data_IF_716773300771
#
_entry.id   IF_716773300771
#
_cell.length_a   1.000
_cell.length_b   1.000
_cell.length_c   1.000
_cell.angle_alpha   90.00
_cell.angle_beta   90.00
_cell.angle_gamma   90.00
#
_symmetry.space_group_name_H-M   'P 1'
#
loop_
_entity.id
_entity.type
_entity.pdbx_description
1 polymer ?
#
# COMPACT_ATOMS: atom_id res chain seq x y z
N UNK A 1 37.18 -31.38 22.81
CA UNK A 1 36.85 -30.30 21.58
C UNK A 1 37.02 -31.47 20.72
N UNK A 2 38.48 -31.70 20.73
CA UNK A 2 38.71 -32.76 19.42
C UNK A 2 38.19 -33.76 19.32
N UNK A 3 37.45 -34.72 20.38
CA UNK A 3 36.60 -36.15 19.88
C UNK A 3 35.55 -35.90 19.03
N UNK A 4 35.19 -34.86 19.36
CA UNK A 4 33.34 -34.21 19.33
C UNK A 4 33.98 -33.78 17.88
N UNK A 5 34.88 -32.54 17.57
CA UNK A 5 35.45 -32.13 15.89
C UNK A 5 35.62 -32.83 15.26
N UNK A 6 35.97 -34.29 15.40
CA UNK A 6 36.14 -35.54 14.32
C UNK A 6 35.24 -36.51 13.86
N UNK A 7 34.19 -36.14 15.09
CA UNK A 7 33.11 -37.21 14.96
C UNK A 7 31.72 -35.78 14.25
N UNK A 8 31.85 -34.41 14.10
CA UNK A 8 30.54 -34.28 12.90
C UNK A 8 31.62 -33.42 11.81
N UNK A 9 33.23 -33.99 11.83
CA UNK A 9 34.26 -33.11 10.49
C UNK A 9 33.80 -32.02 10.75
N UNK A 10 34.33 -31.16 11.55
CA UNK A 10 34.07 -29.69 11.53
C UNK A 10 35.47 -29.11 12.48
N UNK A 11 36.08 -27.75 12.10
CA UNK A 11 37.23 -27.48 12.61
C UNK A 11 37.34 -27.17 14.47
N UNK A 12 38.24 -27.72 15.24
CA UNK A 12 38.03 -27.00 16.46
C UNK A 12 37.82 -26.44 17.25
N UNK A 13 38.64 -25.38 16.65
CA UNK A 13 37.87 -23.88 16.94
C UNK A 13 36.11 -23.03 16.66
N UNK A 14 35.60 -24.18 15.69
CA UNK A 14 34.55 -23.95 15.28
C UNK A 14 33.25 -24.21 16.17
N UNK A 15 33.48 -25.56 17.00
CA UNK A 15 32.85 -26.36 17.84
C UNK A 15 33.17 -25.82 18.91
N UNK A 16 34.60 -25.01 19.26
CA UNK A 16 34.49 -24.13 20.26
C UNK A 16 34.03 -23.23 20.68
N UNK A 17 33.62 -22.25 19.23
CA UNK A 17 33.37 -21.21 19.37
C UNK A 17 31.46 -21.44 19.21
N UNK A 18 31.02 -22.42 18.94
CA UNK A 18 30.08 -22.71 18.94
C UNK A 18 29.42 -22.84 20.92
N UNK A 19 30.12 -23.83 21.10
CA UNK A 19 29.88 -24.14 22.58
C UNK A 19 29.91 -23.26 23.71
N UNK A 20 31.23 -22.35 24.01
CA UNK A 20 30.98 -21.28 24.00
C UNK A 20 29.52 -19.80 23.83
N UNK A 21 29.61 -19.64 22.64
CA UNK A 21 28.18 -19.40 22.42
C UNK A 21 26.99 -19.99 23.17
N UNK A 22 26.61 -21.30 23.31
CA UNK A 22 25.65 -21.94 23.53
C UNK A 22 26.00 -21.34 25.29
N UNK A 23 26.97 -21.85 25.67
CA UNK A 23 27.39 -21.56 27.44
C UNK A 23 26.96 -20.30 27.24
N UNK A 24 27.36 -18.93 26.68
CA UNK A 24 27.24 -17.57 27.30
C UNK A 24 25.49 -17.32 26.93
N UNK A 25 24.90 -17.68 25.66
CA UNK A 25 23.29 -16.96 25.14
C UNK A 25 22.34 -18.19 25.16
N UNK A 26 22.84 -19.72 25.63
CA UNK A 26 21.70 -20.50 25.43
C UNK A 26 21.27 -20.60 23.68
N UNK A 27 21.98 -20.35 22.85
CA UNK A 27 21.71 -20.31 21.32
C UNK A 27 22.35 -21.17 20.41
N UNK A 28 21.98 -21.84 19.88
CA UNK A 28 22.98 -22.21 18.48
C UNK A 28 22.68 -21.34 17.33
N UNK A 29 21.49 -20.66 17.12
CA UNK A 29 21.82 -20.34 16.34
C UNK A 29 22.60 -19.03 15.55
N UNK A 30 22.98 -19.16 14.53
CA UNK A 30 23.76 -17.80 13.81
C UNK A 30 23.36 -16.57 14.60
N UNK A 31 24.04 -15.42 14.84
CA UNK A 31 23.44 -14.14 14.56
C UNK A 31 23.79 -13.34 13.31
N UNK A 32 22.42 -12.87 13.74
CA UNK A 32 22.33 -12.16 12.33
C UNK A 32 23.91 -11.47 11.93
N UNK A 33 24.11 -11.25 10.73
CA UNK A 33 25.03 -10.54 10.18
C UNK A 33 24.55 -8.93 10.11
N UNK A 34 25.61 -7.68 10.23
CA UNK A 34 25.63 -6.55 9.64
C UNK A 34 24.51 -6.46 8.46
N UNK A 35 24.90 -6.93 7.14
CA UNK A 35 24.16 -6.77 5.83
C UNK A 35 25.01 -5.53 5.40
N UNK A 36 24.77 -5.23 4.33
CA UNK A 36 25.50 -4.17 3.56
C UNK A 36 24.74 -3.04 3.97
N UNK A 37 25.14 -1.32 4.15
CA UNK A 37 24.90 -0.38 3.95
C UNK A 37 23.83 -0.05 3.25
N UNK A 38 22.98 1.03 3.36
CA UNK A 38 22.59 1.60 2.85
C UNK A 38 22.73 2.73 1.52
N UNK A 39 22.64 2.65 0.78
CA UNK A 39 22.96 4.00 -0.15
C UNK A 39 22.38 5.59 0.04
N UNK A 40 21.49 5.04 1.12
CA UNK A 40 20.20 6.30 1.32
C UNK A 40 20.69 6.75 3.02
N UNK A 41 20.46 8.00 2.98
CA UNK A 41 20.51 8.72 4.39
C UNK A 41 19.34 8.62 5.04
N UNK A 42 18.99 8.66 6.26
CA UNK A 42 18.09 8.83 7.15
C UNK A 42 17.13 10.24 6.45
N UNK A 43 17.66 11.03 6.09
CA UNK A 43 17.37 12.80 5.73
C UNK A 43 16.65 12.53 4.30
N UNK A 44 17.11 11.05 3.31
CA UNK A 44 16.75 11.27 1.58
C UNK A 44 15.37 10.38 2.07
N UNK A 45 15.86 9.37 3.20
CA UNK A 45 14.12 8.39 3.48
C UNK A 45 13.34 9.09 3.97
N UNK A 46 13.58 10.14 4.84
CA UNK A 46 12.28 10.95 5.45
C UNK A 46 11.67 11.77 4.32
N UNK A 47 12.72 12.58 3.27
CA UNK A 47 12.20 13.20 1.86
C UNK A 47 11.24 12.21 1.17
N UNK A 48 11.40 10.91 1.12
CA UNK A 48 10.49 10.21 -0.23
C UNK A 48 9.54 9.88 0.61
N UNK A 49 9.26 9.14 1.80
CA UNK A 49 8.71 9.35 2.62
C UNK A 49 7.54 10.81 2.46
N UNK A 50 8.16 11.51 2.98
CA UNK A 50 7.29 12.55 2.94
C UNK A 50 6.61 13.27 1.50
N UNK A 51 7.42 12.61 0.20
CA UNK A 51 6.19 13.23 -1.17
C UNK A 51 5.11 12.33 -0.94
N UNK A 52 5.62 11.01 -1.04
CA UNK A 52 4.41 9.97 -0.56
C UNK A 52 3.19 9.96 0.35
N UNK A 53 3.67 10.72 1.69
CA UNK A 53 2.18 11.34 2.13
C UNK A 53 1.79 12.84 1.78
N UNK A 54 2.59 13.66 1.57
CA UNK A 54 1.77 14.98 0.88
C UNK A 54 0.87 14.85 -0.36
N UNK A 55 1.28 13.80 -1.47
CA UNK A 55 0.63 13.65 -2.70
C UNK A 55 0.85 12.31 -2.32
N UNK A 56 -0.12 11.38 -2.43
CA UNK A 56 -0.53 10.11 -2.34
C UNK A 56 -0.29 9.50 -3.64
N UNK A 57 -1.00 10.19 -4.85
CA UNK A 57 -0.60 9.84 -6.14
C UNK A 57 0.92 9.54 -6.94
N UNK A 58 1.70 10.29 -6.32
CA UNK A 58 3.03 10.97 -7.22
C UNK A 58 4.03 8.95 -7.11
N UNK A 59 4.49 9.40 -7.87
CA UNK A 59 5.21 8.28 -9.05
C UNK A 59 6.24 7.84 -8.21
N UNK A 60 7.01 6.90 -8.52
CA UNK A 60 8.53 6.43 -8.18
C UNK A 60 9.18 7.29 -8.95
N UNK A 61 8.94 7.69 -9.81
CA UNK A 61 10.10 8.29 -11.10
C UNK A 61 10.10 9.68 -10.63
N UNK A 62 8.95 10.26 -10.39
CA UNK A 62 8.78 11.46 -9.75
C UNK A 62 9.36 11.64 -8.38
N UNK A 63 9.28 10.66 -7.55
CA UNK A 63 9.99 10.37 -6.05
C UNK A 63 11.71 10.62 -6.74
N UNK A 64 11.73 9.84 -7.34
CA UNK A 64 13.42 9.36 -7.78
C UNK A 64 14.27 10.92 -8.43
N UNK A 65 13.47 11.58 -9.18
CA UNK A 65 14.01 12.93 -9.70
C UNK A 65 14.53 13.53 -8.69
N UNK A 66 13.47 14.09 -7.83
CA UNK A 66 13.26 14.74 -6.79
C UNK A 66 14.74 14.41 -5.43
N UNK A 67 14.62 13.16 -5.60
CA UNK A 67 15.43 12.56 -4.11
C UNK A 67 16.83 12.24 -4.43
N UNK A 68 17.37 13.17 -5.86
CA UNK A 68 18.66 13.61 -6.04
C UNK A 68 19.74 12.72 -5.87
N UNK A 69 19.67 11.38 -5.43
CA UNK A 69 20.00 10.09 -4.97
C UNK A 69 20.10 9.38 -6.15
N UNK A 70 21.31 8.39 -6.80
CA UNK A 70 21.14 7.63 -7.90
C UNK A 70 20.69 6.35 -7.59
N UNK A 71 19.73 6.17 -7.35
CA UNK A 71 18.53 5.01 -6.33
C UNK A 71 17.44 4.49 -7.84
N UNK A 72 17.35 3.18 -7.56
CA UNK A 72 16.64 2.58 -8.90
C UNK A 72 14.88 2.67 -7.85
N UNK A 73 13.87 2.49 -8.57
CA UNK A 73 12.59 2.85 -8.12
C UNK A 73 12.58 2.04 -7.10
N UNK A 74 12.88 0.56 -7.32
CA UNK A 74 12.85 -0.42 -6.45
C UNK A 74 13.14 0.15 -5.14
N UNK A 75 14.40 0.94 -4.83
CA UNK A 75 14.56 0.93 -3.56
C UNK A 75 13.46 1.99 -2.92
N UNK A 76 12.98 2.73 -3.80
CA UNK A 76 12.05 4.10 -3.00
C UNK A 76 10.77 2.78 -2.39
N UNK A 77 10.48 1.94 -3.79
CA UNK A 77 9.26 1.29 -3.34
C UNK A 77 9.60 0.61 -1.76
N UNK A 78 10.74 -0.09 -1.56
CA UNK A 78 10.54 -0.71 0.10
C UNK A 78 11.03 0.21 0.75
N UNK A 79 11.71 1.62 0.45
CA UNK A 79 11.46 2.45 1.45
C UNK A 79 9.53 3.01 2.04
N UNK A 80 9.51 2.93 1.46
CA UNK A 80 8.01 3.21 1.22
C UNK A 80 7.30 2.18 2.28
N UNK A 81 7.31 1.11 1.77
CA UNK A 81 7.04 -0.25 2.24
C UNK A 81 7.43 -0.45 3.82
N UNK A 82 8.90 -0.24 3.96
CA UNK A 82 9.30 0.02 5.37
C UNK A 82 8.43 1.29 6.11
N UNK A 83 8.10 2.03 5.47
CA UNK A 83 7.24 3.15 6.34
C UNK A 83 5.71 3.08 6.66
N UNK A 84 5.66 1.22 6.11
CA UNK A 84 3.99 1.17 6.15
C UNK A 84 3.17 1.98 5.14
N UNK A 85 4.18 2.25 3.86
CA UNK A 85 2.59 2.59 3.14
C UNK A 85 2.85 1.69 1.89
N UNK A 86 1.66 1.18 1.52
CA UNK A 86 1.02 0.59 0.64
C UNK A 86 0.80 0.92 -0.80
N UNK A 87 1.19 0.81 -2.04
CA UNK A 87 0.77 1.07 -3.35
C UNK A 87 -0.59 -0.07 -3.59
N UNK A 88 -1.76 1.15 -3.43
CA UNK A 88 -3.11 0.58 -4.03
C UNK A 88 -4.06 1.19 -4.64
N UNK A 89 -5.24 0.62 -4.90
CA UNK A 89 -5.80 1.13 -6.06
C UNK A 89 -6.53 2.29 -4.94
N UNK A 90 -7.06 3.27 -5.20
CA UNK A 90 -8.19 4.41 -4.48
C UNK A 90 -9.36 3.88 -4.76
N UNK A 91 -10.13 4.23 -3.25
CA UNK A 91 -11.60 4.01 -3.56
C UNK A 91 -12.10 5.24 -4.75
N UNK A 92 -12.58 4.74 -5.23
CA UNK A 92 -13.99 5.53 -6.61
C UNK A 92 -14.99 5.96 -5.64
N UNK A 93 -15.30 7.45 -5.51
CA UNK A 93 -16.53 7.64 -5.21
C UNK A 93 -17.54 8.74 -6.12
N UNK A 94 -18.23 8.73 -6.26
CA UNK A 94 -19.15 9.93 -7.29
C UNK A 94 -19.50 10.76 -5.76
N UNK A 95 -19.09 12.23 -6.37
CA UNK A 95 -19.28 13.36 -5.72
C UNK A 95 -20.16 13.97 -5.48
N UNK A 96 -20.76 13.64 -4.00
CA UNK A 96 -22.51 13.73 -3.55
C UNK A 96 -22.27 14.89 -2.64
N UNK A 97 -23.01 16.22 -3.09
CA UNK A 97 -23.45 16.72 -2.52
C UNK A 97 -24.43 16.75 -1.46
N UNK A 98 -24.16 17.56 -0.12
CA UNK A 98 -25.23 17.12 0.86
C UNK A 98 -26.54 16.62 0.60
N UNK A 99 -26.95 17.53 -0.24
CA UNK A 99 -28.77 17.67 -0.68
C UNK A 99 -28.57 16.17 -1.98
N UNK A 100 -27.70 16.11 -1.96
CA UNK A 100 -28.22 14.53 -3.09
C UNK A 100 -27.85 13.02 -1.84
N UNK A 101 -26.95 13.59 -0.92
CA UNK A 101 -27.06 12.34 0.15
C UNK A 101 -28.59 12.57 1.05
N UNK A 102 -29.10 13.62 1.40
CA UNK A 102 -30.06 13.65 2.04
C UNK A 102 -31.43 12.86 1.35
N UNK A 103 -31.47 13.39 -0.17
CA UNK A 103 -32.49 12.66 -1.03
C UNK A 103 -32.50 11.40 -1.37
N UNK A 104 -31.07 11.22 -0.97
CA UNK A 104 -30.97 9.68 -1.06
C UNK A 104 -31.68 8.50 -0.21
N UNK A 105 -31.23 9.21 0.95
CA UNK A 105 -31.15 8.93 2.55
C UNK A 105 -32.60 8.66 2.71
N UNK A 106 -33.90 9.93 2.25
CA UNK A 106 -34.86 10.11 2.65
C UNK A 106 -35.62 9.09 1.50
N UNK A 107 -35.11 9.24 0.19
CA UNK A 107 -35.60 7.78 -0.78
C UNK A 107 -35.96 6.66 -0.65
N UNK A 108 -34.34 6.20 0.52
CA UNK A 108 -34.63 4.70 0.77
C UNK A 108 -35.14 4.39 2.05
N UNK A 109 -35.20 5.27 3.33
CA UNK A 109 -35.69 5.47 3.85
C UNK A 109 -37.60 5.21 3.86
N UNK A 110 -38.39 6.34 2.82
CA UNK A 110 -39.39 5.85 2.39
C UNK A 110 -39.70 4.45 1.75
N UNK A 111 -39.11 3.51 1.53
CA UNK A 111 -39.23 2.67 0.63
C UNK A 111 -38.33 1.52 1.51
N UNK A 112 -38.35 1.47 2.63
CA UNK A 112 -37.21 0.71 3.42
C UNK A 112 -38.36 -0.68 3.83
N UNK A 113 -39.23 0.04 3.77
CA UNK A 113 -40.70 -1.21 4.27
C UNK A 113 -41.35 -1.99 3.33
N UNK A 114 -41.01 -1.48 1.72
CA UNK A 114 -41.65 -2.14 0.56
C UNK A 114 -40.95 -3.46 0.61
N UNK A 115 -42.31 -4.38 0.42
CA UNK A 115 -42.13 -5.50 0.01
C UNK A 115 -42.42 -6.33 -1.69
N UNK A 116 -42.09 -7.14 -2.26
CA UNK A 116 -41.58 -7.95 -3.32
C UNK A 116 -43.02 -7.03 -4.31
N UNK A 117 -44.39 -7.23 -3.95
CA UNK A 117 -45.45 -6.43 -4.92
C UNK A 117 -45.14 -4.82 -5.10
N UNK A 118 -44.89 -3.98 -4.27
CA UNK A 118 -44.41 -2.51 -4.49
C UNK A 118 -43.30 -2.57 -5.20
N UNK A 119 -41.95 -3.44 -5.86
CA UNK A 119 -40.87 -3.61 -6.01
C UNK A 119 -41.19 -3.91 -7.61
N UNK A 120 -42.62 -4.76 -7.67
CA UNK A 120 -43.00 -4.84 -9.29
C UNK A 120 -43.35 -3.99 -9.91
N UNK A 121 -43.68 -2.83 -9.30
CA UNK A 121 -44.32 -1.73 -10.08
C UNK A 121 -43.27 -0.58 -10.66
N UNK A 122 -41.91 -1.10 -10.05
CA UNK A 122 -40.89 -0.30 -10.42
C UNK A 122 -40.32 -0.46 -11.71
N UNK A 123 -39.96 -0.27 -12.61
CA UNK A 123 -39.39 -0.01 -14.57
C UNK A 123 -37.76 0.91 -13.98
N UNK A 124 -36.90 0.45 -13.98
CA UNK A 124 -35.68 1.03 -13.64
C UNK A 124 -34.95 0.80 -15.19
N UNK A 125 -34.57 2.15 -15.46
CA UNK A 125 -34.28 2.50 -17.08
C UNK A 125 -32.50 3.00 -16.96
N UNK A 126 -31.55 2.95 -17.55
CA UNK A 126 -29.73 3.54 -17.16
C UNK A 126 -29.51 3.78 -18.87
N UNK A 127 -28.61 4.94 -19.04
CA UNK A 127 -28.12 4.72 -20.07
C UNK A 127 -26.38 4.33 -20.01
N UNK A 128 -26.05 3.28 -20.41
CA UNK A 128 -25.20 2.96 -20.73
C UNK A 128 -24.02 3.05 -21.60
N UNK A 129 -22.94 3.98 -21.74
CA UNK A 129 -21.93 4.48 -22.51
C UNK A 129 -20.69 3.02 -22.97
N UNK A 130 -20.92 2.79 -24.10
CA UNK A 130 -20.07 1.35 -24.16
C UNK A 130 -18.47 2.35 -25.90
N UNK A 131 -17.29 1.70 -24.75
CA UNK A 131 -16.16 2.76 -25.55
C UNK A 131 -15.52 1.66 -25.92
N UNK A 132 -15.10 1.67 -27.40
CA UNK A 132 -14.12 0.57 -27.86
C UNK A 132 -12.64 0.72 -27.74
N UNK A 133 -12.12 1.32 -26.99
CA UNK A 133 -10.95 1.46 -26.47
C UNK A 133 -10.93 1.49 -24.79
N UNK A 134 -9.95 0.06 -24.26
CA UNK A 134 -9.88 0.66 -22.99
C UNK A 134 -8.77 1.51 -22.04
N UNK A 135 -8.69 2.60 -21.91
CA UNK A 135 -7.73 3.60 -21.39
C UNK A 135 -8.08 2.82 -19.43
N UNK A 136 -6.93 1.96 -19.27
CA UNK A 136 -7.20 1.08 -17.99
C UNK A 136 -7.33 2.39 -16.94
N UNK A 137 -6.61 3.88 -17.02
CA UNK A 137 -7.11 4.94 -15.96
C UNK A 137 -6.37 4.34 -14.61
N UNK A 138 -5.25 3.39 -14.67
CA UNK A 138 -5.37 2.47 -13.16
C UNK A 138 -4.26 3.63 -12.42
N UNK A 139 -4.45 4.63 -11.75
CA UNK A 139 -4.27 5.29 -10.91
C UNK A 139 -4.07 3.99 -9.49
N UNK A 140 -2.86 4.48 -8.72
CA UNK A 140 -2.62 3.35 -8.09
C UNK A 140 -1.74 4.76 -6.70
N UNK A 141 -2.30 4.71 -5.36
CA UNK A 141 -1.84 5.62 -4.07
C UNK A 141 -0.74 5.08 -3.21
N UNK A 142 -0.38 5.86 -2.85
CA UNK A 142 0.13 5.36 -1.64
C UNK A 142 -0.65 5.80 -0.59
N UNK A 143 -0.88 4.90 0.83
CA UNK A 143 -1.71 5.30 1.85
C UNK A 143 -0.95 4.25 2.96
N UNK A 144 -1.43 4.28 4.15
CA UNK A 144 -1.15 3.40 5.20
C UNK A 144 -2.30 2.11 5.30
N UNK A 145 -2.23 0.89 5.90
CA UNK A 145 -3.77 0.14 5.90
C UNK A 145 -4.42 0.38 6.44
N UNK A 146 -5.65 0.43 6.43
CA UNK A 146 -7.12 1.09 7.11
C UNK A 146 -7.67 2.58 6.24
N UNK A 147 -6.45 3.06 5.57
CA UNK A 147 -7.30 4.81 5.28
C UNK A 147 -7.89 4.22 3.66
N UNK A 148 -8.57 3.83 3.76
CA UNK A 148 -9.14 3.34 2.19
C UNK A 148 -10.69 4.65 2.01
N UNK A 149 -11.56 4.18 3.00
CA UNK A 149 -12.17 6.15 3.14
C UNK A 149 -11.99 7.14 3.35
N UNK A 150 -10.54 7.47 4.11
CA UNK A 150 -10.08 8.34 4.26
C UNK A 150 -10.66 9.84 3.30
N UNK A 151 -11.06 10.52 3.34
CA UNK A 151 -11.12 12.29 2.46
C UNK A 151 -10.13 12.51 1.63
N UNK A 152 -8.95 12.10 2.24
CA UNK A 152 -7.69 12.88 1.31
C UNK A 152 -7.39 11.62 0.26
N UNK A 153 -7.42 10.33 0.42
CA UNK A 153 -7.01 9.00 -0.11
C UNK A 153 -8.77 8.68 -1.51
N UNK A 154 -9.81 9.54 -1.03
CA UNK A 154 -11.11 9.45 -2.33
C UNK A 154 -10.33 9.58 -3.33
N UNK A 155 -10.73 9.46 -4.43
CA UNK A 155 -10.70 9.68 -5.79
C UNK A 155 -11.93 9.63 -6.58
N UNK A 156 -12.66 11.27 -6.63
CA UNK A 156 -13.41 11.25 -6.86
C UNK A 156 -13.15 11.19 -8.67
N UNK A 157 -14.48 10.60 -9.44
CA UNK A 157 -14.64 10.37 -10.58
C UNK A 157 -14.95 11.73 -11.22
N UNK A 158 -14.40 12.55 -12.19
CA UNK A 158 -14.65 13.29 -12.65
C UNK A 158 -15.65 12.70 -13.98
N UNK A 159 -17.14 13.30 -13.58
CA UNK A 159 -17.74 12.93 -14.57
C UNK A 159 -17.39 14.09 -15.83
N UNK A 160 -17.70 13.31 -17.01
CA UNK A 160 -17.26 14.21 -17.95
C UNK A 160 -18.49 15.01 -18.07
N UNK A 161 -18.03 16.49 -17.93
CA UNK A 161 -18.62 17.57 -18.28
C UNK A 161 -19.89 17.22 -19.35
N UNK A 162 -20.97 16.96 -19.36
CA UNK A 162 -21.90 17.50 -20.33
C UNK A 162 -21.77 18.74 -21.21
N UNK A 163 -21.45 18.29 -22.38
CA UNK A 163 -21.05 19.83 -22.94
C UNK A 163 -22.50 19.24 -23.91
N UNK A 164 -23.65 20.71 -23.50
CA UNK A 164 -24.89 20.94 -23.97
C UNK A 164 -25.40 20.72 -25.33
#
# INVERSE_FOLDING_TARGET
>A
MRRVAGQVDRSECSVRSCWEQWTREGTHARKSGSGATRKTTRSEDRRIMRQALVDPIVTRSTIRADAGVAIVPQTISRHLVEANLKSESPFRALPLSPEHRQLRLQWCQARSMWNVTDWQKVVFSDESRFVLGIDDNRVRMWRRPGERYNPPTLFYITLPTQLV
#
